data_IF_870362329624
#
_entry.id   IF_870362329624
#
_cell.length_a   1.000
_cell.length_b   1.000
_cell.length_c   1.000
_cell.angle_alpha   90.00
_cell.angle_beta   90.00
_cell.angle_gamma   90.00
#
_symmetry.space_group_name_H-M   'P 1'
#
loop_
_entity.id
_entity.type
_entity.pdbx_description
1 polymer ?
#
# COMPACT_ATOMS: atom_id res chain seq x y z
N UNK A 1 -44.04 34.29 -48.09
CA UNK A 1 -43.19 35.03 -47.57
C UNK A 1 -42.38 35.04 -46.21
N UNK A 2 -40.98 35.07 -46.88
CA UNK A 2 -40.06 35.53 -45.48
C UNK A 2 -39.65 33.96 -44.66
N UNK A 3 -38.41 33.83 -44.84
CA UNK A 3 -37.36 33.29 -44.63
C UNK A 3 -36.71 33.35 -43.42
N UNK A 4 -36.60 32.19 -42.50
CA UNK A 4 -35.08 32.80 -41.35
C UNK A 4 -34.53 31.94 -41.22
N UNK A 5 -33.24 31.68 -42.01
CA UNK A 5 -32.44 30.87 -41.29
C UNK A 5 -31.64 31.06 -39.61
N UNK A 6 -31.82 30.15 -39.34
CA UNK A 6 -30.99 29.84 -38.06
C UNK A 6 -29.58 29.07 -38.26
N UNK A 7 -28.09 29.97 -38.08
CA UNK A 7 -27.10 29.35 -37.69
C UNK A 7 -27.43 28.45 -36.44
N UNK A 8 -27.05 26.71 -36.91
CA UNK A 8 -26.95 26.46 -35.37
C UNK A 8 -25.11 26.63 -35.01
N UNK A 9 -24.71 27.57 -34.34
CA UNK A 9 -23.23 27.24 -33.84
C UNK A 9 -22.99 26.31 -32.89
N UNK A 10 -22.36 25.46 -33.82
CA UNK A 10 -21.37 24.29 -32.84
C UNK A 10 -20.81 24.96 -31.55
N UNK A 11 -21.62 24.78 -30.37
CA UNK A 11 -20.34 25.17 -29.26
C UNK A 11 -19.94 23.87 -28.81
N UNK A 12 -18.53 23.81 -28.77
CA UNK A 12 -17.55 22.40 -28.51
C UNK A 12 -17.77 21.94 -26.96
N UNK A 13 -18.15 20.91 -27.17
CA UNK A 13 -18.29 20.59 -25.81
C UNK A 13 -17.23 20.80 -24.60
N UNK A 14 -17.47 21.57 -23.81
CA UNK A 14 -16.57 21.64 -23.02
C UNK A 14 -15.97 20.68 -21.61
N UNK A 15 -14.80 20.65 -21.20
CA UNK A 15 -14.03 19.68 -20.76
C UNK A 15 -14.97 19.26 -18.94
N UNK A 16 -16.09 19.23 -18.92
CA UNK A 16 -17.09 18.87 -17.88
C UNK A 16 -17.48 17.63 -17.41
N UNK A 17 -16.77 16.67 -18.34
CA UNK A 17 -16.91 14.93 -18.20
C UNK A 17 -15.53 14.06 -17.02
N UNK A 18 -14.76 15.11 -16.38
CA UNK A 18 -13.54 13.93 -15.92
C UNK A 18 -14.11 14.27 -14.51
N UNK A 19 -15.04 14.28 -13.87
CA UNK A 19 -15.60 14.27 -12.50
C UNK A 19 -16.57 13.30 -12.26
N UNK A 20 -16.75 12.34 -12.72
CA UNK A 20 -17.10 10.42 -12.46
C UNK A 20 -16.32 10.24 -11.27
N UNK A 21 -16.17 10.68 -10.26
CA UNK A 21 -15.36 10.08 -8.63
C UNK A 21 -16.15 8.58 -9.31
N UNK A 22 -15.16 7.52 -9.81
CA UNK A 22 -15.45 6.20 -9.33
C UNK A 22 -15.36 5.94 -8.26
N UNK A 23 -17.12 5.75 -7.61
CA UNK A 23 -16.89 5.08 -6.24
C UNK A 23 -16.33 3.37 -6.06
N UNK A 24 -15.68 3.63 -5.62
CA UNK A 24 -15.18 1.98 -5.68
C UNK A 24 -15.60 1.06 -5.21
N UNK A 25 -16.11 0.05 -6.25
CA UNK A 25 -17.67 -1.14 -5.89
C UNK A 25 -16.45 -1.60 -5.45
N UNK A 26 -16.38 -1.96 -3.92
CA UNK A 26 -15.84 -2.86 -2.69
C UNK A 26 -15.85 -4.11 -3.19
N UNK A 27 -17.22 -4.58 -4.19
CA UNK A 27 -16.48 -6.07 -5.04
C UNK A 27 -15.69 -7.16 -5.79
N UNK A 28 -14.77 -7.76 -5.58
CA UNK A 28 -14.90 -8.79 -6.92
C UNK A 28 -15.78 -9.18 -7.73
N UNK A 29 -16.29 -7.69 -8.70
CA UNK A 29 -17.25 -8.18 -9.79
C UNK A 29 -16.23 -9.16 -10.59
N UNK A 30 -17.04 -10.18 -9.96
CA UNK A 30 -16.51 -11.55 -11.49
C UNK A 30 -16.29 -10.99 -13.05
N UNK A 31 -15.87 -11.40 -13.78
CA UNK A 31 -15.78 -11.04 -15.26
C UNK A 31 -17.24 -11.35 -16.08
N UNK A 32 -18.05 -12.09 -15.66
CA UNK A 32 -19.54 -12.89 -16.04
C UNK A 32 -19.84 -12.69 -14.99
N UNK A 33 -20.76 -11.22 -14.74
CA UNK A 33 -21.99 -10.90 -13.76
C UNK A 33 -23.04 -10.70 -14.67
N UNK A 34 -24.20 -10.94 -13.85
CA UNK A 34 -25.36 -10.88 -14.13
C UNK A 34 -25.98 -8.86 -14.34
N UNK A 35 -25.21 -8.11 -14.16
CA UNK A 35 -25.40 -6.92 -13.93
C UNK A 35 -24.23 -6.04 -15.10
N UNK A 36 -23.72 -7.15 -15.87
CA UNK A 36 -22.53 -6.65 -16.88
C UNK A 36 -23.33 -5.96 -18.25
N UNK A 37 -23.38 -4.58 -18.45
CA UNK A 37 -22.91 -4.43 -19.70
C UNK A 37 -22.11 -5.07 -20.68
N UNK A 38 -21.96 -4.55 -22.03
CA UNK A 38 -20.76 -4.81 -22.63
C UNK A 38 -19.80 -4.26 -22.51
N UNK A 39 -18.60 -4.86 -21.99
CA UNK A 39 -17.81 -4.54 -21.31
C UNK A 39 -16.76 -3.47 -21.73
N UNK A 40 -16.20 -2.51 -21.87
CA UNK A 40 -15.44 -1.42 -22.32
C UNK A 40 -13.98 -2.57 -21.69
N UNK A 41 -13.27 -3.15 -22.64
CA UNK A 41 -11.73 -3.54 -22.30
C UNK A 41 -11.28 -2.48 -21.70
N UNK A 42 -10.82 -2.32 -20.02
CA UNK A 42 -10.53 -1.50 -19.53
C UNK A 42 -9.01 -1.98 -19.00
N UNK A 43 -7.96 -1.56 -19.53
CA UNK A 43 -6.58 -1.89 -18.38
C UNK A 43 -6.37 -1.57 -17.20
N UNK A 44 -7.29 -0.87 -16.80
CA UNK A 44 -7.31 -0.48 -14.89
C UNK A 44 -8.23 -1.48 -14.76
N UNK A 45 -8.91 -3.52 -15.25
CA UNK A 45 -9.79 -3.61 -14.36
C UNK A 45 -8.99 -4.57 -13.18
N UNK A 46 -10.34 -4.73 -12.08
CA UNK A 46 -9.10 -5.25 -10.64
C UNK A 46 -9.15 -6.62 -10.73
N UNK A 47 -7.74 -6.77 -10.57
CA UNK A 47 -7.03 -8.20 -10.36
C UNK A 47 -8.10 -9.22 -9.35
N UNK A 48 -8.76 -10.04 -9.92
CA UNK A 48 -9.35 -11.43 -9.02
C UNK A 48 -9.01 -12.46 -8.90
N UNK A 49 -9.60 -12.78 -7.74
CA UNK A 49 -9.31 -14.95 -7.81
C UNK A 49 -8.63 -14.74 -9.18
N UNK A 50 -9.74 -14.92 -10.22
CA UNK A 50 -10.37 -15.76 -11.38
C UNK A 50 -8.79 -15.35 -11.73
N UNK A 51 -8.51 -13.86 -11.94
CA UNK A 51 -7.14 -13.71 -12.42
C UNK A 51 -5.92 -14.44 -11.99
N UNK A 52 -5.81 -14.36 -10.55
CA UNK A 52 -5.24 -15.04 -10.34
C UNK A 52 -4.49 -16.92 -10.36
N UNK A 53 -5.86 -17.29 -10.68
CA UNK A 53 -5.97 -18.59 -10.90
C UNK A 53 -5.89 -19.02 -12.53
N UNK A 54 -5.78 -17.82 -13.53
CA UNK A 54 -5.69 -17.88 -14.35
C UNK A 54 -4.01 -18.04 -15.10
N UNK A 55 -3.67 -16.86 -14.22
CA UNK A 55 -2.17 -16.66 -14.07
C UNK A 55 -1.27 -17.94 -13.43
N UNK A 56 -1.61 -18.15 -12.53
CA UNK A 56 -1.24 -19.79 -11.86
C UNK A 56 -1.35 -20.65 -13.04
N UNK A 57 -2.27 -21.18 -13.45
CA UNK A 57 -2.25 -22.22 -14.63
C UNK A 57 -1.54 -22.10 -15.68
N UNK A 58 -1.59 -20.89 -16.07
CA UNK A 58 -0.75 -20.31 -17.61
C UNK A 58 0.82 -20.85 -17.02
N UNK A 59 1.78 -20.71 -15.92
CA UNK A 59 2.50 -20.54 -15.00
C UNK A 59 3.30 -19.22 -15.06
N UNK A 60 2.31 -18.01 -15.06
CA UNK A 60 2.60 -16.87 -14.83
C UNK A 60 2.82 -16.43 -13.49
N UNK A 61 4.16 -15.54 -13.49
CA UNK A 61 4.10 -14.95 -11.92
C UNK A 61 3.60 -14.55 -11.40
N UNK A 62 2.95 -14.16 -10.24
CA UNK A 62 2.21 -13.42 -9.08
C UNK A 62 3.33 -12.48 -8.35
N UNK A 63 2.66 -11.09 -8.52
CA UNK A 63 3.91 -10.23 -7.64
C UNK A 63 2.69 -9.91 -7.12
N UNK A 64 3.60 -9.42 -5.44
CA UNK A 64 2.70 -9.43 -4.19
C UNK A 64 3.81 -8.25 -3.85
N UNK A 65 3.18 -7.05 -2.95
CA UNK A 65 4.23 -5.91 -2.65
C UNK A 65 2.96 -5.30 -1.60
N UNK A 66 3.88 -4.91 -0.32
CA UNK A 66 2.81 -4.36 0.85
C UNK A 66 2.74 -3.29 1.11
N UNK A 67 1.50 -2.93 1.20
CA UNK A 67 1.38 -1.53 1.39
C UNK A 67 0.78 -0.89 2.89
N UNK A 68 1.27 0.23 3.11
CA UNK A 68 0.54 0.77 4.47
C UNK A 68 -0.47 2.14 4.28
N UNK A 69 -0.56 2.94 3.30
CA UNK A 69 -1.02 4.07 3.35
C UNK A 69 -1.74 4.22 1.85
N UNK A 70 -2.02 5.62 1.68
CA UNK A 70 -2.73 5.72 0.34
C UNK A 70 -1.68 5.98 -0.39
N UNK A 71 -0.45 6.94 -0.76
CA UNK A 71 0.71 7.09 -1.53
C UNK A 71 1.44 5.75 -2.09
N UNK A 72 1.65 5.00 -0.88
CA UNK A 72 2.22 3.18 -0.81
C UNK A 72 1.25 2.48 -1.61
N UNK A 73 0.08 2.49 -1.69
CA UNK A 73 -1.08 1.86 -2.52
C UNK A 73 -0.99 2.94 -4.02
N UNK A 74 -1.14 3.70 -3.85
CA UNK A 74 -0.94 4.52 -5.48
C UNK A 74 -0.13 3.74 -6.79
N UNK A 75 0.99 4.06 -5.57
CA UNK A 75 2.55 3.53 -6.17
C UNK A 75 2.33 1.78 -6.70
N UNK A 76 1.91 1.33 -6.08
CA UNK A 76 1.16 -0.81 -6.33
C UNK A 76 0.43 -0.26 -7.39
N UNK A 77 -0.39 0.61 -7.55
CA UNK A 77 -1.41 0.56 -8.35
C UNK A 77 -1.15 0.51 -9.87
N UNK A 78 -0.23 1.90 -9.86
CA UNK A 78 0.62 2.74 -11.12
C UNK A 78 1.23 1.19 -11.23
N UNK A 79 2.26 0.61 -10.81
CA UNK A 79 3.27 -0.41 -10.98
C UNK A 79 2.76 -1.83 -11.89
N UNK A 80 1.47 -1.62 -11.34
CA UNK A 80 0.71 -2.88 -11.84
C UNK A 80 0.87 -4.39 -11.10
N UNK A 81 1.19 -4.08 -9.89
CA UNK A 81 0.91 -5.32 -9.03
C UNK A 81 0.05 -5.79 -8.65
N UNK A 82 -0.17 -7.32 -8.82
CA UNK A 82 -1.18 -8.00 -8.86
C UNK A 82 -1.96 -8.00 -7.48
N UNK A 83 -1.29 -8.24 -6.36
CA UNK A 83 -2.13 -8.44 -4.95
C UNK A 83 -1.12 -7.12 -4.04
N UNK A 84 -2.08 -6.58 -3.55
CA UNK A 84 -1.47 -5.56 -2.66
C UNK A 84 -1.91 -6.31 -1.24
N UNK A 85 -0.82 -6.29 -0.31
CA UNK A 85 -1.23 -6.87 1.20
C UNK A 85 -0.63 -5.93 2.15
N UNK A 86 -1.82 -5.67 3.18
CA UNK A 86 -1.29 -4.71 4.29
C UNK A 86 -1.23 -5.96 5.45
N UNK A 87 -0.18 -5.57 5.67
CA UNK A 87 0.47 -6.52 6.34
C UNK A 87 0.56 -5.97 7.78
N UNK A 88 0.62 -7.28 8.76
CA UNK A 88 0.84 -6.67 10.37
C UNK A 88 2.12 -5.75 10.29
N UNK A 89 3.13 -6.67 9.36
CA UNK A 89 4.04 -5.84 9.18
C UNK A 89 4.33 -4.33 9.42
N UNK A 90 3.29 -3.74 9.10
CA UNK A 90 2.92 -2.51 10.05
C UNK A 90 3.38 -1.82 11.16
N UNK A 91 3.46 -3.09 11.74
CA UNK A 91 4.21 -2.65 13.53
C UNK A 91 5.67 -2.57 13.20
N UNK A 92 6.41 -3.09 12.63
CA UNK A 92 7.47 -2.95 12.30
C UNK A 92 8.03 -2.11 11.60
N UNK A 93 7.57 -1.85 10.02
CA UNK A 93 8.40 -0.45 9.28
C UNK A 93 7.15 0.69 9.15
N UNK A 94 6.35 0.87 9.67
CA UNK A 94 5.35 2.25 10.16
C UNK A 94 5.21 2.82 11.71
N UNK A 95 4.74 1.39 12.56
CA UNK A 95 4.91 1.67 13.91
C UNK A 95 6.25 1.94 15.11
N UNK A 96 7.23 1.09 14.17
CA UNK A 96 9.02 1.23 14.44
C UNK A 96 8.58 0.02 16.01
N UNK A 97 8.03 -0.65 15.95
CA UNK A 97 7.75 -1.60 17.17
C UNK A 97 8.87 -2.89 16.22
N UNK A 98 9.47 -4.05 17.26
CA UNK A 98 10.73 -5.00 17.18
C UNK A 98 9.78 -6.33 16.08
N UNK A 99 8.61 -6.41 16.70
CA UNK A 99 7.82 -7.41 16.09
C UNK A 99 6.23 -7.07 15.64
N UNK A 100 5.37 -7.82 14.69
CA UNK A 100 4.31 -7.72 14.58
C UNK A 100 3.37 -8.06 15.98
N UNK A 101 3.92 -7.92 16.62
CA UNK A 101 2.48 -8.73 17.90
C UNK A 101 2.04 -7.64 18.18
N UNK A 102 2.34 -6.22 18.61
CA UNK A 102 1.82 -5.00 19.31
C UNK A 102 1.02 -4.54 18.45
N UNK A 103 0.85 -5.11 17.06
CA UNK A 103 -0.53 -4.05 16.00
C UNK A 103 -1.66 -4.38 16.45
N UNK A 104 -3.20 -3.56 17.00
CA UNK A 104 -4.05 -3.77 16.86
C UNK A 104 -4.99 -3.56 15.74
N UNK A 105 -6.04 -4.74 15.78
CA UNK A 105 -7.47 -4.65 14.68
C UNK A 105 -7.83 -3.21 14.02
N UNK A 106 -7.76 -2.39 15.02
CA UNK A 106 -8.54 -1.21 15.09
C UNK A 106 -7.27 -0.15 13.83
N UNK A 107 -5.98 -0.54 14.32
CA UNK A 107 -4.47 0.02 13.45
C UNK A 107 -4.80 -0.19 12.27
N UNK A 108 -4.84 -1.70 12.21
CA UNK A 108 -4.60 -2.36 10.77
C UNK A 108 -6.08 -2.06 10.13
N UNK A 109 -6.78 -2.06 10.53
CA UNK A 109 -8.30 -1.07 9.80
C UNK A 109 -8.08 0.59 9.73
N UNK A 110 -6.89 1.09 9.97
CA UNK A 110 -6.70 2.26 9.73
C UNK A 110 -5.81 2.11 8.26
N UNK A 111 -5.00 1.07 8.21
CA UNK A 111 -3.91 0.94 7.17
C UNK A 111 -4.62 0.68 6.25
N UNK A 112 -5.95 -0.15 6.02
CA UNK A 112 -6.92 -1.08 4.92
C UNK A 112 -7.62 0.15 4.33
N UNK A 113 -8.25 1.05 5.55
CA UNK A 113 -8.83 1.98 4.99
C UNK A 113 -8.26 2.96 4.10
N UNK A 114 -6.68 3.24 4.11
CA UNK A 114 -5.57 3.87 3.23
C UNK A 114 -5.61 3.44 2.40
N UNK A 115 -5.18 2.47 2.68
CA UNK A 115 -4.67 1.66 1.15
C UNK A 115 -6.21 1.68 0.19
N UNK A 116 -7.06 0.79 0.50
CA UNK A 116 -8.47 0.99 0.09
C UNK A 116 -8.55 1.98 -0.94
N UNK A 117 -8.53 3.00 -0.24
CA UNK A 117 -8.36 4.56 -1.54
C UNK A 117 -7.54 4.59 -2.52
N UNK A 118 -6.58 3.97 -2.70
CA UNK A 118 -5.35 4.28 -2.82
C UNK A 118 -4.81 3.04 -4.42
N UNK A 119 -5.36 2.04 -3.54
CA UNK A 119 -5.04 0.79 -4.80
C UNK A 119 -6.32 0.80 -5.56
N UNK A 120 -6.54 0.99 -7.20
CA UNK A 120 -7.71 0.28 -7.77
C UNK A 120 -7.51 -0.95 -8.25
N UNK A 121 -6.56 -1.32 -9.07
CA UNK A 121 -5.83 -2.63 -9.67
C UNK A 121 -5.60 -3.97 -8.83
N UNK A 122 -5.04 -3.75 -7.85
CA UNK A 122 -4.68 -5.12 -7.17
C UNK A 122 -5.74 -5.29 -6.30
N UNK A 123 -6.07 -6.90 -6.49
CA UNK A 123 -6.53 -7.70 -5.14
C UNK A 123 -6.02 -7.62 -4.02
N UNK A 124 -6.69 -6.81 -3.05
CA UNK A 124 -6.06 -6.84 -1.46
C UNK A 124 -7.03 -7.16 -0.58
N UNK A 125 -6.00 -7.67 -0.11
CA UNK A 125 -5.17 -8.78 1.49
C UNK A 125 -5.49 -7.79 2.88
N UNK A 126 -5.72 -8.05 3.22
CA UNK A 126 -5.34 -7.64 4.82
C UNK A 126 -5.05 -8.44 5.62
N UNK A 127 -4.05 -8.35 6.37
CA UNK A 127 -3.09 -9.56 7.97
C UNK A 127 -4.46 -9.64 8.82
N UNK A 128 -4.97 -10.49 8.72
CA UNK A 128 -5.13 -10.67 10.80
C UNK A 128 -4.28 -10.83 11.88
N UNK A 129 -4.62 -9.55 12.69
CA UNK A 129 -3.27 -9.28 13.11
C UNK A 129 -3.21 -10.11 14.49
N UNK A 130 -2.02 -10.46 15.15
CA UNK A 130 -2.15 -11.42 16.27
C UNK A 130 -3.03 -11.04 17.34
N UNK A 131 -3.89 -12.26 17.86
CA UNK A 131 -5.01 -11.80 18.75
C UNK A 131 -6.13 -12.14 18.30
N UNK A 132 -6.10 -11.54 17.31
CA UNK A 132 -7.50 -11.37 16.71
C UNK A 132 -8.19 -12.78 16.09
N UNK A 133 -7.61 -13.68 16.35
CA UNK A 133 -8.32 -15.02 15.08
C UNK A 133 -7.84 -16.46 16.08
N UNK A 134 -7.36 -15.65 17.57
CA UNK A 134 -6.83 -17.31 17.86
C UNK A 134 -7.38 -18.53 19.08
N UNK A 135 -8.51 -17.13 19.82
CA UNK A 135 -9.55 -17.45 20.87
C UNK A 135 -10.32 -18.92 20.57
N UNK A 136 -10.86 -18.44 18.86
CA UNK A 136 -12.20 -18.81 18.38
C UNK A 136 -12.72 -18.82 16.93
N UNK A 137 -13.07 -19.88 16.16
CA UNK A 137 -13.38 -19.69 15.55
C UNK A 137 -14.66 -18.42 14.88
N UNK A 138 -15.28 -18.06 15.94
CA UNK A 138 -16.49 -16.78 16.05
C UNK A 138 -15.36 -15.54 15.38
N UNK A 139 -14.25 -15.57 16.87
CA UNK A 139 -13.27 -14.32 16.94
C UNK A 139 -13.15 -14.33 15.26
N UNK A 140 -12.36 -15.34 14.69
CA UNK A 140 -11.72 -15.44 13.67
C UNK A 140 -12.85 -14.92 12.23
N UNK A 141 -13.74 -15.25 12.30
CA UNK A 141 -15.16 -14.66 11.16
C UNK A 141 -15.20 -13.24 11.77
N UNK A 142 -15.59 -12.67 12.40
CA UNK A 142 -16.24 -11.69 13.16
C UNK A 142 -14.91 -10.52 12.59
N UNK A 143 -13.65 -10.60 12.84
CA UNK A 143 -12.57 -10.29 12.18
C UNK A 143 -12.40 -10.47 11.33
N UNK A 144 -12.14 -11.31 10.37
CA UNK A 144 -12.20 -11.16 8.61
C UNK A 144 -13.12 -10.63 8.36
N UNK A 145 -14.70 -10.79 8.73
CA UNK A 145 -15.62 -9.77 8.35
C UNK A 145 -15.40 -8.13 8.77
N UNK A 146 -15.00 -7.81 9.93
CA UNK A 146 -14.41 -6.22 10.06
C UNK A 146 -13.39 -5.76 9.17
N UNK A 147 -12.21 -6.79 8.80
CA UNK A 147 -11.11 -6.88 7.56
C UNK A 147 -11.78 -6.39 6.30
N UNK A 148 -12.73 -7.37 5.72
CA UNK A 148 -13.53 -6.68 4.36
C UNK A 148 -14.70 -5.87 4.35
N UNK A 149 -15.39 -5.31 5.55
CA UNK A 149 -16.49 -4.22 5.61
C UNK A 149 -16.20 -2.79 6.09
N UNK A 150 -15.42 -2.91 6.83
CA UNK A 150 -14.83 -1.89 7.38
C UNK A 150 -13.06 -1.48 7.14
N UNK A 151 -12.14 -2.12 6.73
CA UNK A 151 -10.92 -2.35 5.86
C UNK A 151 -11.07 -2.00 4.54
N UNK A 152 -12.10 -2.33 3.91
CA UNK A 152 -12.68 -2.65 2.31
C UNK A 152 -11.55 -3.77 1.45
N UNK A 153 -11.32 -4.42 2.62
CA UNK A 153 -10.46 -5.67 1.78
C UNK A 153 -10.93 -6.81 1.01
N UNK A 154 -10.50 -7.32 0.14
CA UNK A 154 -10.65 -8.49 -0.87
C UNK A 154 -10.79 -9.89 -0.35
N UNK A 155 -9.62 -9.87 0.72
CA UNK A 155 -9.33 -11.24 1.22
C UNK A 155 -8.67 -10.71 2.24
N UNK A 156 -8.36 -11.58 3.28
CA UNK A 156 -7.88 -11.85 4.47
C UNK A 156 -6.42 -13.22 4.22
N UNK A 157 -5.40 -12.60 5.06
CA UNK A 157 -3.60 -13.27 5.35
C UNK A 157 -3.83 -13.67 6.79
N UNK A 158 -3.96 -14.84 7.47
CA UNK A 158 -3.44 -15.45 8.52
C UNK A 158 -2.88 -16.51 8.41
N UNK A 159 -1.83 -16.45 9.43
CA UNK A 159 -0.43 -17.15 10.09
C UNK A 159 -0.37 -18.66 10.47
N UNK A 160 0.06 -19.44 10.00
CA UNK A 160 0.37 -20.67 10.63
C UNK A 160 -0.22 -22.27 10.61
N UNK A 161 -0.05 -23.25 11.03
CA UNK A 161 -1.25 -24.34 10.11
C UNK A 161 -1.26 -25.40 11.52
N UNK A 162 -1.19 -25.06 12.83
CA UNK A 162 -1.99 -25.92 13.90
C UNK A 162 -3.32 -25.95 13.81
N UNK A 163 -4.07 -27.40 13.98
CA UNK A 163 -5.32 -27.48 13.88
C UNK A 163 -6.42 -26.31 14.25
N UNK A 164 -5.91 -25.62 15.29
CA UNK A 164 -6.73 -24.55 15.54
C UNK A 164 -7.12 -23.82 14.45
N UNK A 165 -5.65 -23.17 13.74
CA UNK A 165 -5.65 -21.69 12.92
C UNK A 165 -6.29 -22.78 11.09
N UNK A 166 -6.02 -23.81 11.44
CA UNK A 166 -6.75 -24.56 10.21
C UNK A 166 -8.25 -24.54 10.21
N UNK A 167 -8.44 -25.05 11.62
CA UNK A 167 -10.21 -24.67 11.59
C UNK A 167 -10.73 -23.38 11.37
N UNK A 168 -9.96 -22.71 11.98
CA UNK A 168 -10.33 -20.83 11.90
C UNK A 168 -10.33 -20.33 10.03
N UNK A 169 -9.29 -20.99 9.33
CA UNK A 169 -9.10 -20.85 7.69
C UNK A 169 -10.50 -20.93 7.33
N UNK A 170 -10.82 -22.52 7.67
CA UNK A 170 -11.80 -22.98 6.79
C UNK A 170 -13.35 -22.55 7.06
N UNK A 171 -13.81 -21.65 8.72
CA UNK A 171 -15.01 -21.28 9.34
C UNK A 171 -14.76 -19.81 8.53
N UNK A 172 -13.33 -19.39 8.09
CA UNK A 172 -13.36 -17.78 7.26
C UNK A 172 -14.24 -17.84 6.07
N UNK A 173 -13.42 -19.21 5.29
CA UNK A 173 -13.53 -19.37 4.01
C UNK A 173 -15.22 -19.71 4.01
N UNK A 174 -15.80 -21.11 4.79
CA UNK A 174 -17.30 -21.20 4.91
C UNK A 174 -18.23 -20.16 5.17
N UNK A 175 -17.83 -18.56 5.69
CA UNK A 175 -18.50 -17.70 5.95
C UNK A 175 -18.42 -16.65 4.28
N UNK A 176 -17.52 -17.33 3.28
CA UNK A 176 -17.84 -17.03 2.22
C UNK A 176 -16.26 -15.49 2.07
N UNK A 177 -15.57 -15.61 2.97
CA UNK A 177 -14.57 -14.86 2.44
C UNK A 177 -13.37 -15.98 2.11
N UNK A 178 -12.51 -15.09 1.26
CA UNK A 178 -11.23 -15.40 0.88
C UNK A 178 -10.05 -15.72 1.74
N UNK A 179 -9.31 -16.71 1.63
CA UNK A 179 -8.37 -16.76 2.58
C UNK A 179 -6.58 -16.88 2.13
N UNK A 180 -5.52 -16.29 2.56
CA UNK A 180 -4.33 -16.61 2.16
C UNK A 180 -3.94 -17.01 3.26
N UNK A 181 -3.50 -18.57 3.14
CA UNK A 181 -2.38 -19.16 4.37
C UNK A 181 -1.25 -18.61 4.60
N UNK A 182 -0.84 -19.07 5.36
CA UNK A 182 1.32 -18.36 5.70
C UNK A 182 1.68 -19.35 6.40
N UNK A 183 2.56 -20.63 6.13
CA UNK A 183 3.45 -21.00 6.38
C UNK A 183 4.98 -21.05 6.29
N UNK A 184 5.45 -21.67 6.89
CA UNK A 184 6.90 -21.53 7.23
C UNK A 184 7.59 -20.55 8.51
N UNK A 185 8.49 -19.85 8.38
CA UNK A 185 8.66 -18.65 9.89
C UNK A 185 6.96 -17.84 9.06
N UNK A 186 6.54 -18.09 10.85
CA UNK A 186 5.35 -17.22 11.19
C UNK A 186 5.81 -16.72 12.11
N UNK A 187 6.09 -14.69 11.59
CA UNK A 187 6.30 -13.66 12.63
C UNK A 187 5.29 -13.61 13.58
N UNK A 188 4.10 -14.17 13.69
CA UNK A 188 3.59 -13.76 15.30
C UNK A 188 3.63 -14.89 15.98
N UNK A 189 4.24 -16.05 15.63
CA UNK A 189 4.79 -17.10 16.28
C UNK A 189 5.63 -16.75 17.27
N UNK A 190 6.66 -15.38 17.07
CA UNK A 190 7.98 -15.50 17.72
C UNK A 190 8.30 -16.40 19.00
N UNK A 191 7.61 -15.94 19.73
CA UNK A 191 7.81 -16.55 21.45
C UNK A 191 7.78 -17.90 21.45
N UNK A 192 7.14 -18.52 20.45
CA UNK A 192 7.41 -20.49 20.24
C UNK A 192 8.75 -20.50 19.70
N UNK A 193 9.01 -19.76 18.77
CA UNK A 193 9.87 -20.15 17.28
C UNK A 193 11.29 -19.31 17.83
N UNK A 194 11.45 -18.60 19.08
CA UNK A 194 12.50 -18.67 19.64
C UNK A 194 12.85 -17.28 19.12
N UNK A 195 12.81 -16.79 17.75
CA UNK A 195 12.88 -15.05 17.27
C UNK A 195 12.64 -15.48 15.77
N UNK A 196 12.80 -14.85 14.83
CA UNK A 196 12.76 -15.14 13.35
C UNK A 196 13.78 -16.16 12.64
N UNK A 197 13.64 -17.32 13.25
CA UNK A 197 14.16 -18.26 12.40
C UNK A 197 13.28 -19.24 11.03
N UNK A 198 14.22 -19.64 10.13
CA UNK A 198 13.70 -20.23 8.87
C UNK A 198 13.87 -21.56 9.43
N UNK A 199 12.56 -22.03 8.61
CA UNK A 199 11.73 -23.70 8.85
C UNK A 199 12.22 -24.59 8.15
N UNK A 200 11.63 -25.75 8.04
CA UNK A 200 11.88 -26.59 6.91
C UNK A 200 13.48 -26.72 6.95
N UNK A 201 14.52 -26.83 7.74
CA UNK A 201 15.75 -27.49 7.72
C UNK A 201 16.35 -28.74 7.76
N UNK A 202 15.20 -29.65 8.58
CA UNK A 202 15.54 -30.77 8.15
C UNK A 202 14.46 -31.52 8.06
N UNK A 203 14.44 -32.94 8.01
CA UNK A 203 13.34 -33.81 7.47
C UNK A 203 12.12 -33.45 7.50
N UNK A 204 12.29 -33.70 9.36
CA UNK A 204 10.64 -33.49 9.95
C UNK A 204 9.94 -32.01 9.29
N UNK A 205 10.72 -31.00 10.18
CA UNK A 205 10.07 -30.11 9.75
C UNK A 205 9.72 -30.08 7.99
N UNK A 206 10.88 -30.03 7.53
CA UNK A 206 10.50 -29.39 6.13
C UNK A 206 8.94 -30.47 5.27
N UNK A 207 8.96 -31.86 5.72
CA UNK A 207 7.78 -32.48 5.32
C UNK A 207 6.25 -31.57 6.70
N UNK A 208 6.73 -30.97 7.52
CA UNK A 208 5.78 -30.64 8.44
C UNK A 208 5.06 -29.61 7.50
N UNK A 209 5.85 -28.22 6.82
CA UNK A 209 5.98 -27.13 5.56
C UNK A 209 5.01 -27.44 5.00
N UNK A 210 4.65 -28.72 4.27
CA UNK A 210 4.53 -29.09 3.15
C UNK A 210 2.76 -29.72 3.12
N UNK A 211 2.91 -30.28 4.92
CA UNK A 211 1.95 -31.01 5.12
C UNK A 211 0.64 -30.15 5.41
N UNK A 212 1.40 -29.18 6.04
CA UNK A 212 0.73 -27.68 6.49
C UNK A 212 -0.02 -26.88 5.50
N UNK A 213 0.91 -26.81 4.45
CA UNK A 213 0.16 -25.84 2.87
C UNK A 213 -0.85 -26.64 2.33
N UNK A 214 -0.96 -27.91 2.24
CA UNK A 214 -1.97 -29.44 1.85
C UNK A 214 -2.74 -28.68 2.59
N UNK A 215 -2.58 -28.77 4.36
CA UNK A 215 -4.08 -28.78 4.89
C UNK A 215 -4.73 -27.29 4.77
N UNK A 216 -4.09 -26.46 5.12
CA UNK A 216 -4.58 -24.90 4.60
C UNK A 216 -5.58 -25.02 2.94
N UNK A 217 -4.61 -25.27 1.89
CA UNK A 217 -5.66 -25.68 0.45
C UNK A 217 -6.90 -26.15 0.81
N UNK A 218 -6.62 -27.40 1.39
CA UNK A 218 -8.18 -28.51 2.05
C UNK A 218 -8.99 -28.06 2.95
N UNK A 219 -8.89 -26.59 3.52
CA UNK A 219 -9.40 -25.58 4.39
C UNK A 219 -10.11 -24.68 3.07
N UNK A 220 -9.77 -24.81 1.95
CA UNK A 220 -10.05 -23.61 1.07
C UNK A 220 -9.14 -22.43 0.79
N UNK A 221 -8.69 -22.16 1.57
CA UNK A 221 -7.56 -21.05 1.16
C UNK A 221 -6.90 -21.08 -0.34
N UNK A 222 -7.03 -20.04 -1.04
CA UNK A 222 -6.83 -19.41 -2.19
C UNK A 222 -5.58 -19.59 -3.16
N UNK A 223 -4.26 -19.14 -1.92
CA UNK A 223 -3.16 -19.11 -1.82
C UNK A 223 -2.43 -19.66 -0.51
N UNK A 224 -0.96 -20.00 -0.12
CA UNK A 224 -0.15 -20.15 0.59
C UNK A 224 0.97 -19.20 0.52
N UNK A 225 1.47 -18.19 1.50
CA UNK A 225 2.75 -17.74 1.71
C UNK A 225 3.49 -19.05 2.39
N UNK A 226 4.79 -18.82 1.90
CA UNK A 226 6.25 -19.36 2.23
C UNK A 226 7.19 -19.02 2.46
N UNK A 227 7.69 -18.43 3.83
CA UNK A 227 8.17 -17.55 4.18
C UNK A 227 9.42 -18.46 4.74
N UNK A 228 10.27 -18.05 4.52
CA UNK A 228 12.26 -18.28 5.18
C UNK A 228 12.32 -20.10 4.80
N UNK A 229 11.75 -20.54 4.21
CA UNK A 229 11.83 -22.12 3.56
C UNK A 229 13.21 -22.40 3.05
N UNK A 230 13.31 -23.24 2.74
CA UNK A 230 14.40 -23.77 2.04
C UNK A 230 14.22 -23.83 0.31
N UNK A 231 14.80 -23.54 -0.53
CA UNK A 231 14.26 -23.42 -1.91
C UNK A 231 13.79 -25.03 -2.43
N UNK A 232 14.40 -26.13 -2.09
CA UNK A 232 13.36 -27.48 -2.13
C UNK A 232 12.66 -27.41 -1.47
N UNK A 233 12.31 -27.01 -0.15
CA UNK A 233 10.95 -27.22 0.44
C UNK A 233 9.95 -26.33 -0.70
N UNK A 234 10.44 -24.95 -0.53
CA UNK A 234 9.23 -24.55 -1.51
C UNK A 234 8.97 -25.11 -2.85
N UNK A 235 9.87 -25.85 -3.57
CA UNK A 235 9.33 -26.57 -4.83
C UNK A 235 8.96 -27.52 -4.92
N UNK A 236 8.98 -28.49 -3.31
CA UNK A 236 8.05 -29.59 -3.33
C UNK A 236 6.36 -28.90 -2.90
N UNK A 237 6.30 -28.40 -1.82
CA UNK A 237 4.94 -27.45 -1.53
C UNK A 237 4.18 -26.81 -2.94
N UNK A 238 5.07 -26.28 -3.81
CA UNK A 238 4.58 -25.42 -4.58
C UNK A 238 4.25 -26.46 -5.83
N UNK A 239 4.73 -27.55 -6.37
CA UNK A 239 4.48 -28.77 -7.00
C UNK A 239 3.48 -29.61 -5.85
N UNK A 240 3.24 -29.88 -4.89
CA UNK A 240 2.19 -30.47 -4.58
C UNK A 240 0.91 -29.70 -4.17
N UNK A 241 0.65 -28.41 -4.49
CA UNK A 241 -0.61 -27.60 -4.32
C UNK A 241 -0.84 -27.42 -6.13
N UNK A 242 -2.29 -27.06 -6.06
CA UNK A 242 -3.37 -26.85 -6.78
C UNK A 242 -3.40 -25.43 -6.70
N UNK A 243 -3.20 -24.74 -5.73
CA UNK A 243 -3.08 -23.23 -5.33
C UNK A 243 -1.65 -22.62 -5.20
N UNK A 244 -1.58 -21.16 -6.03
CA UNK A 244 -0.55 -20.65 -5.90
C UNK A 244 0.57 -20.37 -4.72
N UNK A 245 1.76 -20.74 -4.85
CA UNK A 245 2.40 -20.27 -3.67
C UNK A 245 3.23 -19.02 -3.75
N UNK A 246 3.06 -18.16 -2.62
CA UNK A 246 4.07 -17.04 -2.92
C UNK A 246 5.12 -17.17 -1.41
N UNK A 247 6.26 -16.84 -2.48
CA UNK A 247 7.14 -17.21 -1.69
C UNK A 247 8.00 -16.17 -0.92
N UNK A 248 8.29 -15.44 -0.10
CA UNK A 248 9.04 -14.63 0.88
C UNK A 248 10.51 -15.43 1.40
N UNK A 249 12.21 -15.07 1.44
CA UNK A 249 12.86 -15.66 1.56
C UNK A 249 12.98 -17.48 1.21
N UNK A 250 12.26 -17.60 0.42
CA UNK A 250 11.88 -18.99 -0.08
C UNK A 250 12.70 -19.66 -1.23
N UNK A 251 13.05 -18.75 -1.89
CA UNK A 251 13.94 -19.27 -3.21
C UNK A 251 12.70 -18.82 -4.53
N UNK A 252 13.09 -19.32 -5.55
CA UNK A 252 12.53 -18.75 -6.84
C UNK A 252 11.47 -19.38 -7.53
N UNK A 253 10.79 -20.43 -6.49
CA UNK A 253 10.47 -22.13 -7.15
C UNK A 253 8.98 -22.03 -6.72
N UNK A 254 8.16 -20.63 -6.08
CA UNK A 254 7.24 -20.48 -5.46
C UNK A 254 6.13 -19.66 -6.77
N UNK A 255 5.18 -19.77 -7.14
CA UNK A 255 4.18 -19.20 -8.03
C UNK A 255 4.26 -17.50 -7.88
N UNK A 256 4.67 -16.85 -7.44
CA UNK A 256 4.98 -15.56 -6.79
C UNK A 256 5.52 -15.27 -5.74
N UNK A 257 6.11 -13.86 -5.47
CA UNK A 257 6.98 -13.03 -4.68
C UNK A 257 5.79 -12.15 -3.85
N UNK A 258 6.47 -12.09 -2.69
CA UNK A 258 5.92 -10.78 -1.85
C UNK A 258 7.88 -10.41 -1.07
N UNK A 259 7.36 -9.01 -1.26
CA UNK A 259 8.19 -8.26 -0.07
C UNK A 259 7.90 -7.39 0.25
N UNK A 260 8.15 -6.86 1.74
CA UNK A 260 7.55 -5.60 2.27
C UNK A 260 7.93 -4.40 1.56
N UNK A 261 7.03 -3.12 1.14
CA UNK A 261 7.32 -1.75 0.35
C UNK A 261 8.64 -1.20 1.19
N UNK A 262 9.16 -0.88 2.46
CA UNK A 262 9.81 -0.51 2.74
C UNK A 262 11.15 -0.75 2.79
N UNK A 263 11.32 -2.02 2.75
CA UNK A 263 12.35 -2.94 2.37
C UNK A 263 12.86 -3.04 1.11
N UNK A 264 12.33 -3.49 0.27
CA UNK A 264 12.78 -3.54 -1.11
C UNK A 264 13.05 -1.80 -1.69
N UNK A 265 12.52 -0.72 -1.20
CA UNK A 265 12.89 0.64 -1.67
C UNK A 265 13.73 1.27 -0.58
N UNK A 266 14.37 0.33 0.55
CA UNK A 266 15.51 1.07 1.09
C UNK A 266 15.18 1.75 1.70
N UNK A 267 13.74 2.35 2.28
CA UNK A 267 13.72 3.36 3.15
C UNK A 267 13.70 3.49 4.67
N UNK A 268 14.32 2.23 5.61
CA UNK A 268 14.47 2.47 6.47
C UNK A 268 15.76 2.62 6.55
N UNK A 269 16.35 3.26 7.45
CA UNK A 269 17.79 3.58 7.39
C UNK A 269 18.53 3.78 9.00
N UNK A 270 17.39 3.71 9.61
CA UNK A 270 17.37 3.75 11.21
C UNK A 270 18.17 2.59 11.89
N UNK A 271 19.45 2.76 12.62
CA UNK A 271 20.03 2.15 12.86
C UNK A 271 19.85 0.40 13.66
N UNK A 272 18.96 0.71 14.08
CA UNK A 272 17.81 -0.75 14.95
C UNK A 272 17.43 -1.86 13.52
N UNK A 273 16.97 -0.61 12.17
CA UNK A 273 16.11 -1.39 11.36
C UNK A 273 17.12 -1.73 10.54
N UNK A 274 18.03 -0.90 10.02
CA UNK A 274 19.47 -1.46 9.07
C UNK A 274 19.95 -2.76 9.70
N UNK A 275 19.64 -3.20 10.72
CA UNK A 275 20.19 -4.31 11.17
C UNK A 275 18.98 -5.38 10.94
N UNK A 276 17.92 -5.36 10.87
CA UNK A 276 16.70 -6.38 10.96
C UNK A 276 16.38 -6.23 9.19
N UNK A 277 16.60 -5.31 8.20
CA UNK A 277 16.13 -6.18 6.96
C UNK A 277 16.92 -7.24 6.47
N UNK A 278 15.44 -8.40 5.82
CA UNK A 278 16.04 -9.63 6.36
C UNK A 278 17.48 -9.67 4.88
N UNK A 279 18.24 -10.62 5.03
CA UNK A 279 19.32 -10.99 4.22
C UNK A 279 18.76 -11.22 2.78
N UNK A 280 17.41 -11.57 2.49
CA UNK A 280 16.40 -12.35 1.27
C UNK A 280 16.24 -11.20 0.57
N UNK A 281 16.20 -9.75 1.07
CA UNK A 281 15.38 -8.39 0.57
C UNK A 281 16.49 -7.88 -0.41
N UNK A 282 16.10 -7.74 -1.33
CA UNK A 282 16.55 -7.36 -2.54
C UNK A 282 16.28 -5.36 -2.96
N UNK A 283 17.14 -4.95 -2.41
CA UNK A 283 16.72 -3.32 -2.45
C UNK A 283 16.55 -3.01 -4.00
N UNK A 284 15.74 -2.52 -4.70
CA UNK A 284 15.86 -2.48 -5.64
C UNK A 284 15.69 -0.44 -5.77
N UNK A 285 16.19 0.41 -4.86
CA UNK A 285 16.48 1.47 -4.53
C UNK A 285 16.56 1.62 -3.43
N UNK A 286 17.01 3.05 -3.23
CA UNK A 286 18.07 3.44 -1.92
C UNK A 286 16.85 4.83 -1.24
N UNK A 287 15.33 4.62 -1.25
CA UNK A 287 14.86 5.73 -1.29
C UNK A 287 14.94 6.84 0.03
N UNK A 288 15.01 6.23 1.13
CA UNK A 288 15.79 6.45 2.59
C UNK A 288 17.03 7.70 2.13
N UNK A 289 18.17 7.39 1.35
CA UNK A 289 19.36 8.70 0.65
C UNK A 289 18.65 9.76 0.62
N UNK A 290 17.07 9.61 -0.60
CA UNK A 290 16.87 10.73 -1.45
C UNK A 290 16.17 11.52 -0.34
N UNK A 291 15.24 11.00 0.60
CA UNK A 291 14.84 11.52 1.66
C UNK A 291 15.66 12.39 2.39
N UNK A 292 16.44 12.17 2.76
CA UNK A 292 17.62 12.46 3.58
C UNK A 292 18.21 13.75 3.12
N UNK A 293 18.28 13.44 2.40
CA UNK A 293 19.26 14.54 1.07
C UNK A 293 18.05 15.79 1.20
N UNK A 294 16.70 15.40 0.64
CA UNK A 294 15.84 17.13 0.30
C UNK A 294 15.54 17.22 1.33
N UNK A 295 15.30 16.85 2.64
CA UNK A 295 15.10 17.34 4.15
C UNK A 295 16.48 17.62 4.73
N UNK A 296 17.46 17.81 4.16
CA UNK A 296 18.61 18.63 4.77
C UNK A 296 18.97 19.63 3.34
N UNK A 297 18.41 19.57 2.89
CA UNK A 297 19.44 20.45 1.57
C UNK A 297 17.44 21.41 1.72
N UNK A 298 16.20 21.56 2.35
CA UNK A 298 15.28 22.44 2.33
C UNK A 298 15.65 22.57 4.18
N UNK A 299 15.93 22.16 4.95
CA UNK A 299 16.93 22.93 6.33
C UNK A 299 17.80 23.87 5.49
N UNK A 300 18.88 23.32 5.20
CA UNK A 300 19.97 24.53 4.48
C UNK A 300 19.13 25.56 3.79
N UNK A 301 17.84 25.98 2.67
CA UNK A 301 17.69 26.68 2.48
C UNK A 301 16.79 27.62 3.44
N UNK A 302 15.89 26.83 3.85
CA UNK A 302 15.52 28.03 5.23
C UNK A 302 16.26 28.45 6.02
N UNK A 303 17.51 27.61 6.55
CA UNK A 303 18.61 28.78 7.46
C UNK A 303 18.90 29.26 6.48
N UNK A 304 19.16 29.91 5.10
CA UNK A 304 19.92 30.62 4.69
C UNK A 304 18.79 31.52 4.23
N UNK A 305 17.77 31.32 4.28
CA UNK A 305 17.34 31.99 4.04
C UNK A 305 16.63 32.30 2.00
N UNK A 306 17.17 31.23 1.64
CA UNK A 306 16.99 31.13 0.12
C UNK A 306 15.72 30.28 -0.36
N UNK A 307 14.49 29.67 0.89
CA UNK A 307 13.48 29.92 0.80
C UNK A 307 12.64 30.40 1.39
N UNK A 308 11.36 30.46 1.65
CA UNK A 308 10.62 30.64 -0.18
C UNK A 308 11.37 31.89 -0.90
N UNK A 309 11.38 31.35 -2.07
CA UNK A 309 11.81 32.36 -2.80
C UNK A 309 10.64 33.15 -3.68
N UNK A 310 10.74 33.73 -4.61
CA UNK A 310 9.90 34.77 -5.03
C UNK A 310 8.70 33.76 -5.76
N UNK A 311 9.29 32.87 -6.53
CA UNK A 311 8.49 31.95 -7.40
C UNK A 311 7.31 30.67 -6.02
N UNK A 312 8.01 31.03 -4.79
CA UNK A 312 7.13 30.13 -3.76
C UNK A 312 6.23 31.52 -2.96
N UNK A 313 6.25 32.45 -3.19
CA UNK A 313 5.61 33.80 -2.92
C UNK A 313 4.77 34.09 -3.90
N UNK A 314 3.17 32.99 -3.98
CA UNK A 314 2.44 33.52 -5.38
C UNK A 314 1.22 34.68 -5.16
N UNK A 315 1.10 34.88 -3.53
CA UNK A 315 -0.05 35.55 -2.51
C UNK A 315 0.61 37.36 -2.67
N UNK A 316 0.12 38.03 -4.26
CA UNK A 316 0.66 39.33 -4.40
C UNK A 316 -0.45 40.74 -3.73
N UNK A 317 -0.11 41.74 -2.89
CA UNK A 317 -1.05 42.85 -2.92
C UNK A 317 -0.42 44.08 -4.38
N UNK A 318 -1.33 44.73 -4.46
CA UNK A 318 -1.23 46.08 -5.51
C UNK A 318 -0.48 46.66 -5.10
N UNK A 319 0.89 47.25 -5.60
CA UNK A 319 1.22 48.65 -4.82
C UNK A 319 0.32 49.65 -4.54
N UNK A 320 -0.55 50.16 -4.92
CA UNK A 320 -1.56 50.49 -4.49
C UNK A 320 -2.02 50.30 -2.70
N UNK A 321 -1.99 49.39 -2.63
CA UNK A 321 -2.60 48.83 -1.86
C UNK A 321 -1.25 48.38 -0.48
N UNK A 322 -0.26 48.20 -1.02
CA UNK A 322 0.70 48.44 -0.13
C UNK A 322 1.08 49.63 0.70
N UNK A 323 1.07 51.03 -0.17
CA UNK A 323 0.94 52.16 0.12
C UNK A 323 0.00 52.44 1.03
N UNK A 324 -1.75 52.09 1.00
CA UNK A 324 -2.71 52.12 1.87
C UNK A 324 -2.13 51.39 3.50
N UNK A 325 -1.55 50.35 3.24
CA UNK A 325 -1.39 48.92 4.31
C UNK A 325 -0.85 50.12 5.26
N UNK A 326 1.07 50.73 4.48
CA UNK A 326 1.84 51.33 5.12
C UNK A 326 1.36 52.64 6.20
N UNK A 327 0.40 53.46 5.60
CA UNK A 327 0.08 54.30 6.11
C UNK A 327 -0.75 53.93 7.20
N UNK A 328 -1.13 52.89 7.26
CA UNK A 328 -2.70 52.56 8.30
C UNK A 328 -1.28 51.89 9.46
N UNK A 329 -0.41 51.32 9.75
CA UNK A 329 0.18 50.67 9.97
C UNK A 329 1.25 51.80 11.24
N UNK A 330 1.38 52.85 10.20
CA UNK A 330 2.08 54.38 10.59
C UNK A 330 1.04 55.11 11.79
N UNK A 331 0.18 54.75 11.17
CA UNK A 331 -1.06 55.74 11.98
C UNK A 331 -1.52 54.87 13.56
N UNK A 332 -1.01 53.55 13.10
CA UNK A 332 -1.52 52.62 14.62
C UNK A 332 0.12 52.80 15.07
N UNK A 333 0.83 53.86 15.32
CA UNK A 333 2.18 53.70 15.76
C UNK A 333 3.18 52.66 15.45
N UNK A 334 2.97 51.62 14.34
CA UNK A 334 3.61 50.82 14.11
C UNK A 334 4.94 50.75 12.95
N UNK A 335 5.93 51.78 13.74
CA UNK A 335 6.42 52.43 12.68
C UNK A 335 7.49 50.95 12.18
N UNK A 336 8.08 50.18 12.92
CA UNK A 336 8.96 48.94 12.93
C UNK A 336 8.34 48.02 11.58
N UNK A 337 6.85 47.93 12.12
CA UNK A 337 6.24 46.66 10.93
C UNK A 337 6.38 47.87 9.63
N UNK A 338 5.68 48.84 9.49
CA UNK A 338 5.72 49.55 8.37
C UNK A 338 7.16 49.74 7.17
N UNK A 339 8.30 49.72 8.10
CA UNK A 339 9.54 49.91 7.66
C UNK A 339 9.47 48.19 7.26
N UNK A 340 9.51 47.18 8.60
CA UNK A 340 9.81 45.61 7.45
C UNK A 340 8.84 45.29 6.21
N UNK A 341 7.81 46.14 6.39
CA UNK A 341 6.76 45.79 5.14
C UNK A 341 7.61 46.17 3.49
N UNK A 342 8.16 47.42 4.27
CA UNK A 342 8.82 48.24 2.87
C UNK A 342 9.85 47.79 2.10
N UNK A 343 10.80 46.88 3.35
CA UNK A 343 11.90 46.38 3.01
C UNK A 343 11.25 44.85 1.82
N UNK A 344 10.25 43.74 2.51
CA UNK A 344 9.75 42.75 1.76
C UNK A 344 9.34 43.28 0.29
N UNK A 345 8.53 44.51 0.22
CA UNK A 345 7.90 44.78 -0.80
C UNK A 345 9.10 44.85 -1.52
N UNK A 346 10.04 46.20 -1.75
CA UNK A 346 11.11 46.03 -2.47
C UNK A 346 11.98 44.43 -3.00
N UNK A 347 12.06 43.86 -1.86
CA UNK A 347 12.96 42.63 -2.15
C UNK A 347 11.82 41.83 -3.01
N UNK A 348 10.64 41.88 -3.54
CA UNK A 348 10.01 41.16 -4.17
C UNK A 348 9.89 41.62 -5.85
N UNK A 349 9.86 43.10 -5.82
CA UNK A 349 10.06 43.80 -6.65
C UNK A 349 11.24 43.40 -7.92
N UNK A 350 12.01 43.61 -7.18
CA UNK A 350 14.35 43.61 -7.50
C UNK A 350 14.25 42.18 -8.19
N UNK A 351 13.51 41.33 -7.40
CA UNK A 351 13.66 39.78 -8.04
C UNK A 351 12.85 39.67 -9.61
N UNK A 352 11.48 40.04 -10.59
CA UNK A 352 10.98 40.04 -10.61
C UNK A 352 11.82 40.70 -12.25
N UNK A 353 12.61 41.75 -12.49
CA UNK A 353 13.19 41.44 -14.02
C UNK A 353 14.07 40.71 -13.95
N UNK A 354 13.17 40.09 -15.91
CA UNK A 354 13.70 38.88 -16.09
C UNK A 354 15.42 39.44 -16.47
N UNK A 355 16.65 38.64 -16.49
CA UNK A 355 17.32 38.03 -17.33
C UNK A 355 17.64 38.41 -18.57
N UNK A 356 17.29 39.58 -19.31
CA UNK A 356 17.70 39.33 -20.87
C UNK A 356 18.81 38.63 -20.76
N UNK A 357 18.67 37.61 -21.44
CA UNK A 357 20.15 37.22 -22.29
C UNK A 357 19.47 35.53 -23.25
#
# INVERSE_FOLDING_TARGET
>A
MAFFTNLCRASSPTKATFLLRQVRCMSNVPENTVYGGPKPQNPNQRVTLTNLRQKHKKGEPITVVTAYDYPSAVHLDTAGIDICLVGDSASMVVHGHDTTLPISLDEMLVHCRAVARGAKRPLLVGDLPFGTYESSTSQAVDTAVRVLKEGGMDAIKLEGGSPSRITAARAIVEAGIAVMGHVGLTPQAISVLGGFRPQGKNVSSAVKVVETALALQEAGCFSVVLECVPPPVAAAATSALRIPTIGIGAGPYCSGQVLVYHDLLGMLQHPHHAKVTPKFCKQYARVGDVINKALSEYKEEVTNGSFPGPAHSPYKISAAEVDGFLNELQKMGLDKAASAATVAAEKLDTKESPAND
#
